data_IF_472504688228
#
_entry.id   IF_472504688228
#
_cell.length_a   1.000
_cell.length_b   1.000
_cell.length_c   1.000
_cell.angle_alpha   90.00
_cell.angle_beta   90.00
_cell.angle_gamma   90.00
#
_symmetry.space_group_name_H-M   'P 1'
#
loop_
_entity.id
_entity.type
_entity.pdbx_description
1 polymer ?
#
# COMPACT_ATOMS: atom_id res chain seq x y z
N UNK A 1 23.22 2.38 -1.47
CA UNK A 1 23.37 1.57 -2.57
C UNK A 1 23.74 0.28 -2.03
N UNK A 2 24.75 0.21 -0.77
CA UNK A 2 25.11 -1.13 -0.52
C UNK A 2 24.10 -2.18 0.62
N UNK A 3 22.96 -1.85 0.59
CA UNK A 3 21.88 -1.95 1.37
C UNK A 3 21.18 -2.84 0.36
N UNK A 4 20.71 -2.23 -0.67
CA UNK A 4 19.84 -2.64 -1.95
C UNK A 4 21.05 -3.84 -2.22
N UNK A 5 22.34 -4.10 -2.21
CA UNK A 5 22.96 -5.10 -2.82
C UNK A 5 22.52 -6.50 -2.22
N UNK A 6 22.16 -6.42 -1.01
CA UNK A 6 21.93 -7.20 0.10
C UNK A 6 20.73 -8.20 -0.39
N UNK A 7 21.04 -9.74 -0.58
CA UNK A 7 20.01 -10.24 -0.68
C UNK A 7 18.35 -9.98 0.39
N UNK A 8 18.99 -10.11 1.49
CA UNK A 8 17.75 -9.78 2.43
C UNK A 8 16.88 -8.25 2.48
N UNK A 9 17.33 -7.57 1.71
CA UNK A 9 16.77 -6.54 1.47
C UNK A 9 15.84 -6.66 0.35
N UNK A 10 14.43 -6.58 0.22
CA UNK A 10 13.70 -6.46 -0.52
C UNK A 10 13.10 -5.16 -1.25
N UNK A 11 13.25 -4.12 -0.57
CA UNK A 11 12.80 -2.83 -1.03
C UNK A 11 12.86 -1.55 0.21
N UNK A 12 12.78 -0.50 -0.53
CA UNK A 12 13.09 0.69 -0.07
C UNK A 12 11.29 0.89 0.73
N UNK A 13 11.04 1.92 2.20
CA UNK A 13 10.30 2.20 2.92
C UNK A 13 10.68 3.31 2.64
N UNK A 14 9.59 4.55 2.69
CA UNK A 14 9.55 5.80 2.46
C UNK A 14 7.98 6.35 3.55
N UNK A 15 8.75 7.00 4.38
CA UNK A 15 7.37 7.88 5.18
C UNK A 15 7.07 9.21 5.04
N UNK A 16 7.03 10.21 4.03
CA UNK A 16 6.49 11.00 3.27
C UNK A 16 5.80 12.16 4.34
N UNK A 17 4.72 11.69 5.07
CA UNK A 17 4.04 12.14 5.70
C UNK A 17 4.97 13.20 7.54
N UNK A 18 6.07 11.88 7.70
CA UNK A 18 6.62 12.05 8.82
C UNK A 18 8.21 13.08 8.41
N UNK A 19 8.64 12.91 7.20
CA UNK A 19 9.60 13.48 6.87
C UNK A 19 9.35 15.27 6.22
N UNK A 20 8.12 15.35 6.35
CA UNK A 20 7.56 16.61 5.27
C UNK A 20 7.78 16.90 3.99
N UNK A 21 8.14 16.01 3.35
CA UNK A 21 8.83 15.68 2.07
C UNK A 21 7.78 15.24 0.76
N UNK A 22 6.95 15.67 -0.11
CA UNK A 22 6.46 15.19 -1.07
C UNK A 22 7.05 13.93 -1.61
N UNK A 23 6.20 13.02 -2.01
CA UNK A 23 7.20 11.95 -3.45
C UNK A 23 7.75 11.72 -4.12
N UNK A 24 7.25 12.96 -4.93
CA UNK A 24 7.94 13.77 -6.56
C UNK A 24 9.29 14.59 -6.00
N UNK A 25 9.38 15.00 -4.70
CA UNK A 25 10.52 15.76 -4.31
C UNK A 25 11.61 15.38 -5.44
N UNK A 26 12.48 15.89 -5.21
CA UNK A 26 14.10 15.61 -6.12
C UNK A 26 15.07 14.69 -5.03
N UNK A 27 15.04 15.32 -3.99
CA UNK A 27 15.52 14.79 -3.02
C UNK A 27 15.51 13.05 -3.50
N UNK A 28 14.25 12.42 -3.30
CA UNK A 28 14.12 11.16 -3.67
C UNK A 28 14.83 10.28 -5.28
N UNK A 29 14.77 11.29 -5.96
CA UNK A 29 15.04 10.42 -7.25
C UNK A 29 16.19 9.46 -7.23
N UNK A 30 17.31 9.72 -6.70
CA UNK A 30 18.19 8.89 -6.87
C UNK A 30 18.10 7.64 -6.07
N UNK A 31 17.18 7.78 -5.04
CA UNK A 31 16.57 6.76 -4.42
C UNK A 31 15.82 5.62 -5.25
N UNK A 32 14.80 6.14 -6.44
CA UNK A 32 14.10 5.75 -7.10
C UNK A 32 15.23 5.00 -8.65
N UNK A 33 15.57 5.78 -9.11
CA UNK A 33 16.63 5.39 -9.51
C UNK A 33 17.31 4.11 -9.36
N UNK A 34 17.92 4.15 -7.82
CA UNK A 34 18.74 2.70 -7.55
C UNK A 34 17.85 1.62 -7.19
N UNK A 35 16.78 2.03 -7.09
CA UNK A 35 15.66 0.98 -6.41
C UNK A 35 15.06 0.24 -7.91
N UNK A 36 15.11 1.12 -9.53
CA UNK A 36 14.84 0.05 -10.58
C UNK A 36 16.32 -0.24 -10.64
N UNK A 37 17.55 0.02 -10.49
CA UNK A 37 18.53 -0.90 -11.30
C UNK A 37 18.86 -1.75 -9.87
N UNK A 38 18.54 -2.09 -9.19
CA UNK A 38 18.29 -3.14 -7.88
C UNK A 38 17.07 -4.19 -8.22
N UNK A 39 16.33 -3.38 -8.99
CA UNK A 39 15.21 -3.94 -9.25
C UNK A 39 14.22 -4.56 -7.84
N UNK A 40 14.48 -3.86 -7.16
CA UNK A 40 13.27 -3.32 -5.63
C UNK A 40 12.42 -1.67 -5.90
N UNK A 41 10.97 -3.14 -5.05
CA UNK A 41 10.27 -1.76 -5.05
C UNK A 41 10.31 -0.41 -3.81
N UNK A 42 9.80 0.38 -3.95
CA UNK A 42 9.76 1.09 -3.05
C UNK A 42 8.53 1.92 -2.32
N UNK A 43 8.34 1.25 -1.00
CA UNK A 43 6.82 1.36 -0.36
C UNK A 43 7.00 2.64 0.30
N UNK A 44 5.44 2.67 0.49
CA UNK A 44 5.48 4.95 0.20
C UNK A 44 3.96 4.45 1.84
N UNK A 45 4.13 4.90 2.73
CA UNK A 45 3.26 5.57 3.52
C UNK A 45 2.49 6.11 2.80
N UNK A 46 1.18 6.20 2.84
CA UNK A 46 -0.18 6.51 2.13
C UNK A 46 -1.18 6.75 3.65
N UNK A 47 -2.10 7.29 2.90
CA UNK A 47 -3.24 7.27 3.85
C UNK A 47 -3.52 8.39 5.61
N UNK A 48 -4.07 7.41 6.54
CA UNK A 48 -3.27 8.26 7.89
C UNK A 48 -2.75 8.20 8.43
N UNK A 49 -2.11 9.47 9.26
CA UNK A 49 -0.82 9.32 10.17
C UNK A 49 -1.24 8.31 11.46
N UNK A 50 -0.16 8.14 12.14
CA UNK A 50 -0.39 7.25 14.04
C UNK A 50 -0.18 8.65 14.50
N UNK A 51 -0.15 9.55 14.04
CA UNK A 51 0.19 10.95 15.57
C UNK A 51 0.23 11.70 14.69
N UNK A 52 -0.36 12.73 15.45
CA UNK A 52 0.04 15.03 14.88
C UNK A 52 1.30 15.02 14.65
N UNK A 53 2.33 14.36 14.29
CA UNK A 53 3.60 15.01 13.99
C UNK A 53 3.50 14.39 12.63
N UNK A 54 3.04 14.32 11.80
CA UNK A 54 3.08 13.43 10.33
C UNK A 54 1.90 13.98 9.37
N UNK A 55 1.92 15.34 8.41
CA UNK A 55 1.40 16.26 7.67
C UNK A 55 0.73 15.62 6.89
N UNK A 56 -0.73 15.15 6.88
CA UNK A 56 -1.85 14.23 5.99
C UNK A 56 -1.16 14.69 4.33
N UNK A 57 -1.11 15.85 4.13
CA UNK A 57 -0.94 16.12 2.55
C UNK A 57 0.07 15.95 1.62
N UNK A 58 1.06 15.06 2.66
CA UNK A 58 2.42 14.17 1.87
C UNK A 58 2.16 12.60 1.89
N UNK A 59 0.67 12.16 2.78
CA UNK A 59 0.23 10.83 2.30
C UNK A 59 -0.60 11.05 1.78
N UNK A 60 -1.19 12.08 0.99
CA UNK A 60 -1.82 11.83 -0.03
C UNK A 60 -1.59 10.80 -0.99
N UNK A 61 -2.52 9.48 -1.45
CA UNK A 61 -2.14 9.17 -2.56
C UNK A 61 -1.78 9.66 -3.79
N UNK A 62 -2.56 10.86 -4.61
CA UNK A 62 -1.46 11.68 -5.66
C UNK A 62 -0.30 11.71 -5.52
N UNK A 63 0.12 11.93 -4.37
CA UNK A 63 1.70 12.25 -4.78
C UNK A 63 2.39 11.71 -4.86
N UNK A 64 2.25 9.95 -4.70
CA UNK A 64 2.65 9.34 -5.38
C UNK A 64 2.39 9.13 -7.10
N UNK A 65 1.69 9.64 -7.79
CA UNK A 65 1.14 9.70 -9.14
C UNK A 65 2.77 9.89 -9.94
N UNK A 66 2.88 11.62 -9.36
CA UNK A 66 3.83 12.27 -10.14
C UNK A 66 5.23 11.31 -10.21
N UNK A 67 5.05 10.94 -9.17
CA UNK A 67 6.75 9.94 -9.04
C UNK A 67 6.70 8.20 -9.66
N UNK A 68 5.65 8.29 -9.87
CA UNK A 68 5.10 7.04 -10.52
C UNK A 68 5.48 7.23 -12.16
N UNK A 69 4.96 7.99 -12.58
CA UNK A 69 5.08 8.94 -14.06
C UNK A 69 6.17 9.10 -14.55
N UNK A 70 6.91 10.06 -13.65
CA UNK A 70 8.65 10.23 -13.81
C UNK A 70 9.69 8.92 -13.97
N UNK A 71 9.04 7.88 -13.18
CA UNK A 71 10.17 6.56 -12.70
C UNK A 71 9.43 5.09 -13.11
N UNK A 72 8.88 5.49 -14.64
CA UNK A 72 7.94 4.20 -15.08
C UNK A 72 8.85 2.58 -14.81
N UNK A 73 10.02 2.87 -14.28
CA UNK A 73 10.89 1.51 -13.81
C UNK A 73 11.10 1.08 -12.54
N UNK A 74 10.48 2.38 -11.77
CA UNK A 74 10.26 1.80 -10.51
C UNK A 74 9.05 1.44 -9.93
N UNK A 75 8.85 0.23 -9.26
CA UNK A 75 7.48 -0.40 -8.58
C UNK A 75 7.27 1.11 -7.33
N UNK A 76 6.49 1.10 -7.47
CA UNK A 76 5.80 1.81 -6.24
C UNK A 76 4.96 0.84 -5.62
N UNK A 77 5.14 0.85 -3.74
CA UNK A 77 3.49 0.31 -3.44
C UNK A 77 3.05 1.42 -2.14
N UNK A 78 1.69 1.48 -2.97
CA UNK A 78 0.84 2.51 -1.60
C UNK A 78 0.63 1.45 -0.25
N UNK A 79 1.14 1.76 0.65
CA UNK A 79 0.85 0.96 2.04
C UNK A 79 -0.76 1.77 2.24
N UNK A 80 -1.56 0.98 2.91
CA UNK A 80 -2.70 1.13 3.42
C UNK A 80 -3.64 1.35 2.40
N UNK A 81 -3.57 1.18 1.08
CA UNK A 81 -4.68 1.62 0.35
C UNK A 81 -5.14 3.07 0.15
N UNK A 82 -4.15 3.84 0.61
CA UNK A 82 -4.31 5.17 0.78
C UNK A 82 -5.63 5.71 1.57
N UNK A 83 -5.88 4.61 2.73
CA UNK A 83 -7.14 5.23 3.51
C UNK A 83 -7.02 6.45 4.33
N UNK A 84 -8.03 7.20 4.84
CA UNK A 84 -9.02 7.12 3.83
C UNK A 84 -9.49 7.44 2.52
N UNK A 85 -8.40 7.38 1.75
CA UNK A 85 -8.85 8.32 0.58
C UNK A 85 -8.88 6.87 -0.75
N UNK A 86 -9.90 6.11 -1.21
CA UNK A 86 -9.97 5.56 -1.04
C UNK A 86 -10.37 5.72 -2.43
N UNK A 87 -11.42 6.48 -3.29
CA UNK A 87 -11.21 6.78 -4.95
C UNK A 87 -9.65 7.67 -5.06
N UNK A 88 -8.79 8.30 -4.74
CA UNK A 88 -7.71 8.67 -5.18
C UNK A 88 -6.81 7.53 -5.41
N UNK A 89 -6.62 6.93 -4.20
CA UNK A 89 -5.38 5.79 -4.30
C UNK A 89 -6.54 4.33 -5.77
N UNK A 90 -7.58 4.97 -5.56
CA UNK A 90 -8.03 3.22 -6.73
C UNK A 90 -7.24 4.22 -7.89
N UNK A 91 -7.77 5.62 -8.06
CA UNK A 91 -7.24 6.05 -9.57
C UNK A 91 -5.72 6.41 -9.80
N UNK A 92 -5.21 6.14 -9.04
CA UNK A 92 -3.72 6.06 -8.96
C UNK A 92 -3.28 5.19 -9.34
N UNK A 93 -3.96 3.91 -8.83
CA UNK A 93 -3.52 2.06 -9.02
C UNK A 93 -4.00 2.32 -10.43
N UNK A 94 -4.79 2.55 -10.90
CA UNK A 94 -5.63 1.94 -12.14
C UNK A 94 -4.61 2.91 -13.14
N UNK A 95 -4.49 4.23 -13.27
CA UNK A 95 -3.63 4.44 -14.16
C UNK A 95 -1.91 4.43 -14.48
N UNK A 96 -1.43 3.91 -13.70
CA UNK A 96 -0.11 4.00 -13.56
C UNK A 96 0.35 2.30 -13.21
N UNK A 97 0.87 1.28 -14.33
CA UNK A 97 0.79 0.19 -14.56
C UNK A 97 2.00 -0.28 -13.22
N UNK A 98 3.28 0.41 -13.08
CA UNK A 98 4.20 0.52 -11.97
C UNK A 98 3.31 0.78 -10.27
N UNK A 99 2.56 0.71 -10.36
CA UNK A 99 1.84 1.29 -9.12
C UNK A 99 1.32 -0.13 -8.82
N UNK A 100 1.15 -0.68 -7.34
CA UNK A 100 0.80 -1.62 -6.46
C UNK A 100 -0.01 -1.08 -4.90
N UNK A 101 -0.79 -2.01 -4.20
CA UNK A 101 -0.52 -1.17 -3.31
C UNK A 101 -1.01 -2.34 -2.10
N UNK A 102 -0.58 -2.33 -0.65
CA UNK A 102 -0.90 -3.28 0.02
C UNK A 102 -2.20 -2.95 1.21
N UNK A 103 -2.78 -3.98 1.78
CA UNK A 103 -4.17 -3.85 2.54
C UNK A 103 -3.63 -3.78 3.55
N UNK A 104 -2.37 -3.39 4.39
CA UNK A 104 -1.90 -3.27 5.90
C UNK A 104 -2.64 -2.33 6.32
N UNK A 105 -2.46 -1.78 7.89
CA UNK A 105 -3.10 -0.81 8.71
C UNK A 105 -4.87 -0.70 8.40
N UNK A 106 -5.91 -1.41 7.70
CA UNK A 106 -7.19 -1.01 7.56
C UNK A 106 -7.70 -1.11 8.92
N UNK A 107 -7.36 -1.94 9.81
CA UNK A 107 -7.80 -2.16 11.55
C UNK A 107 -6.53 -1.99 11.94
N UNK A 108 -6.79 -1.70 13.41
CA UNK A 108 -6.12 -1.62 14.48
C UNK A 108 -6.38 -2.35 15.63
N UNK A 109 -5.49 -3.27 16.67
CA UNK A 109 -6.02 -3.50 17.85
C UNK A 109 -6.87 -4.85 17.78
N UNK A 110 -7.02 -5.31 18.66
CA UNK A 110 -8.61 -6.40 18.79
C UNK A 110 -10.10 -5.73 18.54
N UNK A 111 -10.65 -6.68 17.54
CA UNK A 111 -11.67 -6.48 17.12
C UNK A 111 -12.98 -7.85 17.20
N UNK A 112 -14.11 -7.31 17.65
CA UNK A 112 -14.94 -8.92 16.93
C UNK A 112 -15.37 -8.19 15.20
N UNK A 113 -15.00 -8.97 14.44
CA UNK A 113 -15.42 -8.86 12.99
C UNK A 113 -17.20 -8.81 13.08
N UNK A 114 -17.89 -9.60 13.61
CA UNK A 114 -19.43 -9.62 13.49
C UNK A 114 -20.03 -7.65 13.45
N UNK A 115 -19.85 -7.87 14.90
CA UNK A 115 -19.77 -5.87 15.70
C UNK A 115 -19.40 -4.99 14.11
N UNK A 116 -18.23 -5.32 13.82
CA UNK A 116 -17.42 -4.35 13.14
C UNK A 116 -17.65 -4.60 11.69
N UNK A 117 -18.21 -5.71 10.62
CA UNK A 117 -18.42 -5.33 9.51
C UNK A 117 -20.04 -4.44 9.38
N UNK A 118 -20.97 -5.02 10.39
CA UNK A 118 -22.38 -4.94 10.90
C UNK A 118 -22.52 -2.94 10.92
N UNK A 119 -21.64 -2.16 12.06
CA UNK A 119 -21.08 -0.97 12.84
C UNK A 119 -20.59 -0.45 10.90
N UNK A 120 -19.97 -0.20 10.70
CA UNK A 120 -18.65 -0.84 9.52
C UNK A 120 -19.16 -0.36 7.89
N UNK A 121 -20.20 -1.52 7.59
CA UNK A 121 -20.81 -1.79 6.55
C UNK A 121 -20.64 -0.67 5.71
N UNK A 122 -21.00 0.50 5.30
CA UNK A 122 -20.47 1.41 4.85
C UNK A 122 -18.70 1.65 4.09
N UNK A 123 -18.26 1.88 5.24
CA UNK A 123 -17.51 1.42 5.06
C UNK A 123 -16.39 0.02 4.04
N UNK A 124 -16.50 -0.68 4.35
CA UNK A 124 -16.34 -2.25 4.07
C UNK A 124 -17.12 -2.38 2.77
N UNK A 125 -18.02 -1.69 2.19
CA UNK A 125 -18.63 -1.51 1.24
C UNK A 125 -18.49 -0.81 0.14
N UNK A 126 -17.96 0.48 0.39
CA UNK A 126 -16.73 1.30 -0.17
C UNK A 126 -15.20 0.86 -0.91
N UNK A 127 -14.76 0.39 0.38
CA UNK A 127 -12.88 -0.49 -0.09
C UNK A 127 -13.51 -1.31 -0.81
N UNK A 128 -14.31 -2.13 -1.05
CA UNK A 128 -14.84 -3.27 -2.09
C UNK A 128 -14.80 -2.71 -2.83
N UNK A 129 -16.07 -1.51 -3.33
CA UNK A 129 -15.75 -0.54 -4.45
C UNK A 129 -14.86 -0.38 -5.21
N UNK A 130 -13.82 0.62 -4.08
CA UNK A 130 -12.96 0.85 -5.09
C UNK A 130 -11.65 -0.05 -5.50
N UNK A 131 -11.36 -0.82 -4.50
CA UNK A 131 -10.65 -2.19 -4.66
C UNK A 131 -10.93 -2.76 -6.20
N UNK A 132 -12.38 -3.30 -6.25
CA UNK A 132 -13.00 -3.53 -7.58
C UNK A 132 -12.49 -2.44 -8.73
N UNK A 133 -13.07 -1.68 -9.20
CA UNK A 133 -12.04 -0.28 -9.89
C UNK A 133 -10.78 -0.38 -10.19
N UNK A 134 -10.23 0.01 -9.04
CA UNK A 134 -8.40 -0.87 -9.58
C UNK A 134 -8.18 -1.87 -10.34
N UNK A 135 -8.67 -2.24 -10.86
CA UNK A 135 -8.01 -3.37 -11.97
C UNK A 135 -8.50 -4.69 -11.38
N UNK A 136 -9.68 -4.86 -10.16
CA UNK A 136 -9.90 -6.39 -9.93
C UNK A 136 -8.91 -6.93 -8.95
N UNK A 137 -8.19 -6.50 -8.40
CA UNK A 137 -7.22 -7.07 -7.02
C UNK A 137 -5.53 -7.45 -7.72
N UNK A 138 -6.04 -7.16 -9.02
CA UNK A 138 -4.56 -7.48 -9.86
C UNK A 138 -3.17 -7.13 -9.05
N UNK A 139 -3.21 -5.58 -8.75
CA UNK A 139 -2.18 -4.93 -8.30
C UNK A 139 -1.99 -4.73 -6.43
N UNK A 140 -3.16 -5.06 -5.58
CA UNK A 140 -3.38 -5.67 -4.41
C UNK A 140 -2.44 -6.51 -3.71
N UNK A 141 -2.17 -6.04 -2.86
CA UNK A 141 -1.31 -7.01 -2.03
C UNK A 141 -1.83 -7.23 -0.43
N UNK A 142 -1.87 -8.46 0.33
CA UNK A 142 -1.88 -8.26 1.87
C UNK A 142 -0.97 -7.85 2.41
N UNK A 143 -1.16 -7.34 3.65
CA UNK A 143 -0.50 -6.77 4.72
C UNK A 143 -0.79 -6.33 5.83
N UNK A 144 -0.12 -6.59 7.28
CA UNK A 144 -0.88 -6.74 8.43
C UNK A 144 -0.47 -5.19 8.97
N UNK A 145 0.43 -4.20 8.86
CA UNK A 145 1.10 -3.51 9.82
C UNK A 145 1.39 -3.54 11.13
N UNK A 146 1.88 -5.33 11.05
CA UNK A 146 2.43 -5.87 12.88
C UNK A 146 3.61 -4.69 13.08
N UNK A 147 3.88 -4.66 14.66
CA UNK A 147 2.80 -5.28 15.63
C UNK A 147 0.75 -4.70 15.92
N UNK A 148 0.79 -3.83 15.11
CA UNK A 148 -0.43 -3.38 15.79
C UNK A 148 -1.95 -3.66 15.67
N UNK A 149 -1.22 -5.10 14.95
CA UNK A 149 -2.98 -5.87 14.73
C UNK A 149 -2.69 -7.45 15.56
N UNK A 150 -3.40 -7.68 16.06
CA UNK A 150 -3.67 -9.29 15.74
C UNK A 150 -3.70 -10.11 14.57
N UNK A 151 -2.80 -10.66 13.92
CA UNK A 151 -2.72 -11.47 12.66
C UNK A 151 -3.60 -12.49 12.66
N UNK A 152 -4.22 -13.27 13.07
CA UNK A 152 -5.27 -14.10 13.28
C UNK A 152 -6.40 -13.69 12.55
N UNK A 153 -6.60 -12.17 13.45
CA UNK A 153 -7.85 -11.66 13.12
C UNK A 153 -7.57 -10.74 11.95
N UNK A 154 -6.57 -10.24 11.59
CA UNK A 154 -6.44 -9.33 10.30
C UNK A 154 -6.35 -10.62 9.10
N UNK A 155 -6.08 -12.14 9.33
CA UNK A 155 -6.30 -12.96 8.13
C UNK A 155 -7.26 -13.21 8.04
N UNK A 156 -8.29 -13.45 8.94
CA UNK A 156 -9.61 -13.61 8.66
C UNK A 156 -10.76 -12.17 8.24
N UNK A 157 -9.75 -10.90 8.74
CA UNK A 157 -10.84 -9.61 8.49
C UNK A 157 -10.55 -9.94 6.64
N UNK A 158 -9.74 -9.96 6.42
CA UNK A 158 -9.20 -10.00 4.41
C UNK A 158 -10.22 -10.81 3.91
N UNK A 159 -9.80 -12.21 4.73
CA UNK A 159 -10.68 -13.16 3.55
C UNK A 159 -12.19 -12.88 3.85
N UNK A 160 -12.60 -12.29 4.81
CA UNK A 160 -13.97 -11.75 4.58
C UNK A 160 -14.18 -10.51 3.69
N UNK A 161 -13.43 -9.57 3.53
CA UNK A 161 -13.03 -8.57 2.72
C UNK A 161 -12.82 -8.65 1.69
N UNK A 162 -12.13 -9.93 1.06
CA UNK A 162 -11.51 -9.87 -0.54
C UNK A 162 -12.48 -11.57 -0.74
N UNK A 163 -13.20 -11.43 -2.03
CA UNK A 163 -13.86 -12.41 -2.81
C UNK A 163 -12.46 -13.41 -3.13
N UNK A 164 -13.21 -14.58 -2.19
CA UNK A 164 -12.24 -16.17 -2.22
C UNK A 164 -11.61 -15.89 -3.73
N UNK A 165 -12.18 -15.76 -5.10
CA UNK A 165 -11.53 -16.01 -5.96
C UNK A 165 -10.24 -15.65 -6.01
N UNK A 166 -10.10 -14.31 -5.50
CA UNK A 166 -9.10 -13.20 -5.58
C UNK A 166 -7.87 -13.69 -4.39
N UNK A 167 -7.72 -14.72 -3.25
CA UNK A 167 -7.02 -14.77 -2.01
C UNK A 167 -5.61 -14.98 -2.51
N UNK A 168 -5.40 -16.08 -3.29
CA UNK A 168 -4.19 -16.17 -3.77
C UNK A 168 -3.51 -15.40 -4.62
N UNK A 169 -3.87 -14.58 -5.26
CA UNK A 169 -3.75 -13.12 -5.75
C UNK A 169 -3.09 -12.21 -5.13
N UNK A 170 -3.88 -11.72 -3.99
CA UNK A 170 -3.64 -10.90 -3.12
C UNK A 170 -3.07 -11.22 -1.84
N UNK A 171 -2.99 -12.47 -1.58
CA UNK A 171 -2.21 -13.17 -0.39
C UNK A 171 -0.90 -13.36 -0.56
N UNK A 172 -0.86 -13.46 -1.82
CA UNK A 172 0.35 -14.58 -1.97
C UNK A 172 0.86 -13.86 -3.39
N UNK A 173 0.57 -13.83 -4.66
CA UNK A 173 0.94 -14.07 -5.89
C UNK A 173 1.84 -12.42 -5.90
N UNK A 174 0.78 -11.18 -5.76
CA UNK A 174 1.36 -10.26 -6.04
C UNK A 174 2.10 -9.73 -5.28
N UNK A 175 2.16 -9.59 -3.94
CA UNK A 175 3.32 -9.18 -3.31
C UNK A 175 4.69 -10.69 -3.44
N UNK A 176 4.95 -11.58 -3.87
CA UNK A 176 6.10 -12.51 -4.29
C UNK A 176 6.20 -11.50 -5.68
N UNK A 177 5.40 -11.30 -6.78
CA UNK A 177 5.61 -10.49 -8.10
C UNK A 177 6.54 -9.22 -7.74
N UNK A 178 5.89 -8.60 -6.68
CA UNK A 178 6.45 -6.78 -6.48
C UNK A 178 7.70 -7.33 -5.96
N UNK A 179 7.88 -8.19 -4.89
CA UNK A 179 9.37 -7.82 -4.14
C UNK A 179 10.24 -9.35 -4.63
N UNK A 180 9.42 -10.06 -5.20
CA UNK A 180 10.59 -10.91 -5.56
C UNK A 180 11.00 -11.94 -4.68
N UNK A 181 10.18 -12.80 -4.14
CA UNK A 181 9.57 -13.54 -3.24
C UNK A 181 9.96 -14.72 -3.59
#
# INVERSE_FOLDING_TARGET
>A
EQNLQRESCVGIKLYPGYNHVYVGDARFFPLYELAAQYDKPVAIHTGSTANGMGFLKYCHPLTVDEAAAQFPKTRFVMCHFGNPWLPDAAAVLEKNANVFADLSGLLEGLFDLDELFEENSGYFSLLRTWLGYAGGYEKVMYGTDWPLVNMEQYIHFMQCLIPEKHHEKVFYQTAKHVYHL
#
